data_IF_046981279996
#
_entry.id   IF_046981279996
#
_cell.length_a   1.000
_cell.length_b   1.000
_cell.length_c   1.000
_cell.angle_alpha   90.00
_cell.angle_beta   90.00
_cell.angle_gamma   90.00
#
_symmetry.space_group_name_H-M   'P 1'
#
loop_
_entity.id
_entity.type
_entity.pdbx_description
1 polymer ?
#
# COMPACT_ATOMS: atom_id res chain seq x y z
N UNK A 1 13.21 -52.94 3.21
CA UNK A 1 13.71 -51.07 3.35
C UNK A 1 14.70 -51.08 4.01
N UNK A 2 15.56 -50.61 3.84
CA UNK A 2 16.88 -49.87 4.07
C UNK A 2 16.80 -48.59 5.03
N UNK A 3 17.93 -48.85 6.25
CA UNK A 3 17.76 -47.77 7.10
C UNK A 3 18.52 -46.38 5.95
N UNK A 4 19.36 -46.97 5.58
CA UNK A 4 20.25 -45.23 4.81
C UNK A 4 19.11 -45.37 3.25
N UNK A 5 18.54 -46.06 3.03
CA UNK A 5 16.97 -45.41 1.52
C UNK A 5 15.88 -44.58 2.76
N UNK A 6 15.95 -44.79 3.88
CA UNK A 6 14.31 -43.74 4.87
C UNK A 6 15.37 -42.55 5.54
N UNK A 7 16.68 -42.78 5.47
CA UNK A 7 17.25 -41.10 5.60
C UNK A 7 17.25 -40.53 4.52
N UNK A 8 17.75 -41.04 3.33
CA UNK A 8 17.88 -40.05 1.94
C UNK A 8 16.53 -39.44 1.62
N UNK A 9 15.37 -40.51 1.68
CA UNK A 9 14.11 -39.78 1.69
C UNK A 9 13.96 -38.58 2.40
N UNK A 10 14.42 -39.06 3.59
CA UNK A 10 13.49 -38.31 4.98
C UNK A 10 14.32 -36.53 4.16
N UNK A 11 15.61 -36.50 4.21
CA UNK A 11 16.78 -35.66 3.57
C UNK A 11 15.91 -34.82 2.44
N UNK A 12 15.33 -35.58 1.53
CA UNK A 12 15.13 -35.06 0.17
C UNK A 12 14.16 -34.55 0.29
N UNK A 13 13.01 -35.00 1.39
CA UNK A 13 11.95 -34.31 1.40
C UNK A 13 12.14 -32.96 2.35
N UNK A 14 12.72 -33.24 3.30
CA UNK A 14 13.49 -32.00 4.24
C UNK A 14 13.55 -30.79 3.28
N UNK A 15 14.72 -31.02 2.30
CA UNK A 15 15.55 -29.86 1.41
C UNK A 15 14.41 -29.65 -0.01
N UNK A 16 13.33 -30.27 -0.29
CA UNK A 16 11.96 -29.58 -0.72
C UNK A 16 11.20 -29.04 0.45
N UNK A 17 11.13 -29.11 1.32
CA UNK A 17 10.03 -28.42 2.19
C UNK A 17 10.80 -26.58 2.59
N UNK A 18 12.53 -27.40 2.32
CA UNK A 18 13.15 -25.46 3.04
C UNK A 18 12.83 -24.51 1.68
N UNK A 19 13.30 -25.67 0.48
CA UNK A 19 13.18 -24.59 -0.71
C UNK A 19 11.83 -23.89 -1.14
N UNK A 20 10.79 -24.89 -0.56
CA UNK A 20 9.63 -24.25 -0.53
C UNK A 20 9.28 -23.49 -0.02
N UNK A 21 9.97 -22.84 1.33
CA UNK A 21 9.48 -21.79 2.04
C UNK A 21 10.47 -20.80 1.88
N UNK A 22 11.08 -21.12 1.51
CA UNK A 22 11.98 -19.88 0.80
C UNK A 22 11.99 -19.66 -0.54
N UNK A 23 11.48 -20.42 -1.43
CA UNK A 23 10.55 -19.09 -2.52
C UNK A 23 9.42 -18.72 -2.00
N UNK A 24 9.45 -17.69 -2.63
CA UNK A 24 8.17 -16.36 -3.00
C UNK A 24 8.73 -15.35 -1.89
N UNK A 25 8.18 -13.89 -2.78
CA UNK A 25 8.10 -12.71 -2.26
C UNK A 25 6.41 -12.88 -1.43
N UNK A 26 6.23 -13.60 -0.59
CA UNK A 26 4.92 -14.04 0.34
C UNK A 26 4.41 -12.62 0.59
N UNK A 27 4.94 -11.57 0.27
CA UNK A 27 4.13 -10.27 1.18
C UNK A 27 4.24 -9.01 -0.46
N UNK A 28 4.65 -10.15 -1.24
CA UNK A 28 4.42 -8.56 -3.30
C UNK A 28 3.04 -8.15 -2.73
N UNK A 29 2.92 -7.27 -2.97
CA UNK A 29 2.02 -6.51 -3.83
C UNK A 29 2.53 -5.76 -4.44
N UNK A 30 1.68 -5.78 -6.11
CA UNK A 30 2.11 -5.02 -6.84
C UNK A 30 1.84 -3.35 -6.32
N UNK A 31 2.78 -2.88 -7.16
CA UNK A 31 3.14 -1.07 -6.87
C UNK A 31 1.41 -0.24 -7.07
N UNK A 32 0.85 -1.20 -8.41
CA UNK A 32 -0.35 -0.66 -8.92
C UNK A 32 -1.71 -0.97 -8.02
N UNK A 33 -1.37 -1.95 -7.40
CA UNK A 33 -2.60 -1.98 -6.05
C UNK A 33 -2.69 -1.26 -4.74
N UNK A 34 -0.93 -0.83 -4.77
CA UNK A 34 -1.20 0.16 -3.46
C UNK A 34 -1.40 1.61 -3.67
N UNK A 35 -1.89 2.26 -2.98
CA UNK A 35 -2.08 3.44 -2.60
C UNK A 35 -1.33 4.04 -1.74
N UNK A 36 -0.10 4.54 -2.42
CA UNK A 36 0.94 5.24 -1.75
C UNK A 36 0.51 6.92 -1.24
N UNK A 37 -0.16 6.76 0.59
CA UNK A 37 -0.35 8.22 0.70
C UNK A 37 0.98 9.37 1.14
N UNK A 38 1.41 10.43 0.14
CA UNK A 38 2.77 10.89 0.17
C UNK A 38 2.16 12.04 1.30
N UNK A 39 0.93 12.13 1.68
CA UNK A 39 0.68 13.80 2.19
C UNK A 39 -0.64 13.57 3.03
N UNK A 40 -1.03 13.93 4.01
CA UNK A 40 -2.25 14.46 4.53
C UNK A 40 -2.51 16.00 5.06
N UNK A 41 -3.57 16.40 4.39
CA UNK A 41 -3.98 17.75 4.89
C UNK A 41 -5.03 17.39 5.74
N UNK A 42 -5.82 18.18 6.74
CA UNK A 42 -6.65 18.24 7.89
C UNK A 42 -7.07 19.84 7.96
N UNK A 43 -8.33 20.32 7.30
CA UNK A 43 -8.97 21.51 7.48
C UNK A 43 -10.04 21.66 8.67
N UNK A 44 -10.95 23.03 8.57
CA UNK A 44 -12.18 22.87 9.17
C UNK A 44 -12.88 22.43 7.96
N UNK A 45 -14.25 21.23 8.02
CA UNK A 45 -15.08 21.12 7.23
C UNK A 45 -15.90 21.81 6.83
N UNK A 46 -16.82 21.61 5.99
CA UNK A 46 -17.93 22.50 5.60
C UNK A 46 -19.13 22.30 6.21
N UNK A 47 -19.27 21.60 7.51
CA UNK A 47 -19.97 21.47 8.38
C UNK A 47 -19.46 22.04 9.92
N UNK A 48 -20.27 22.51 10.84
CA UNK A 48 -19.74 22.56 12.02
C UNK A 48 -19.47 21.25 12.22
N UNK A 49 -19.05 21.04 13.70
CA UNK A 49 -18.06 19.64 14.15
C UNK A 49 -17.86 18.71 13.32
N UNK A 50 -17.73 18.78 11.51
CA UNK A 50 -16.70 17.73 10.64
C UNK A 50 -15.27 18.78 10.39
N UNK A 51 -14.57 17.52 9.84
CA UNK A 51 -13.14 17.93 9.88
C UNK A 51 -12.95 17.26 7.79
N UNK A 52 -12.33 18.46 7.45
CA UNK A 52 -11.65 17.94 5.82
C UNK A 52 -10.45 16.98 5.85
N UNK A 53 -10.38 15.91 5.46
CA UNK A 53 -9.40 15.13 5.71
C UNK A 53 -8.78 14.72 3.74
N UNK A 54 -8.02 15.80 3.75
CA UNK A 54 -7.10 15.80 2.27
C UNK A 54 -5.95 14.22 2.42
N UNK A 55 -6.05 13.52 1.51
CA UNK A 55 -4.97 12.59 1.36
C UNK A 55 -4.45 12.29 -0.49
N UNK A 56 -3.14 12.69 -0.64
CA UNK A 56 -2.32 12.80 -1.65
C UNK A 56 -1.63 11.42 -2.11
N UNK A 57 -2.20 10.92 -3.15
CA UNK A 57 -1.98 9.23 -3.36
C UNK A 57 -1.13 9.54 -4.97
N UNK A 58 0.07 8.85 -4.66
CA UNK A 58 0.97 8.41 -5.75
C UNK A 58 0.22 8.12 -6.82
N UNK A 59 0.63 8.77 -8.40
CA UNK A 59 0.51 7.94 -9.29
C UNK A 59 1.16 7.70 -9.73
N UNK A 60 1.75 5.72 -9.65
CA UNK A 60 2.98 5.13 -10.33
C UNK A 60 2.41 5.27 -11.75
N UNK A 61 1.63 5.05 -13.19
CA UNK A 61 1.54 4.94 -14.04
C UNK A 61 2.21 6.79 -14.52
N UNK A 62 1.68 8.09 -13.99
CA UNK A 62 2.19 8.88 -14.11
C UNK A 62 3.49 9.63 -13.94
N UNK A 63 3.98 8.90 -12.70
CA UNK A 63 5.69 8.81 -12.45
C UNK A 63 6.53 8.40 -13.82
N UNK A 64 5.96 7.58 -14.38
CA UNK A 64 6.76 6.43 -15.63
C UNK A 64 7.59 7.16 -16.23
N UNK A 65 6.45 8.57 -16.98
CA UNK A 65 7.75 9.35 -17.74
C UNK A 65 8.87 10.31 -17.95
N UNK A 66 9.38 10.55 -19.03
CA UNK A 66 10.14 11.39 -19.10
C UNK A 66 9.63 12.63 -19.06
N UNK A 67 9.68 13.42 -17.64
CA UNK A 67 9.80 14.63 -17.04
C UNK A 67 9.81 15.37 -15.75
N UNK A 68 10.19 16.25 -15.49
CA UNK A 68 10.94 16.61 -14.30
C UNK A 68 10.62 16.53 -13.22
N UNK A 69 11.82 16.52 -12.85
CA UNK A 69 11.98 17.03 -10.96
C UNK A 69 11.59 18.46 -10.68
N UNK A 70 10.29 18.66 -10.88
CA UNK A 70 9.63 20.57 -10.52
C UNK A 70 8.86 20.10 -9.50
N UNK A 71 9.19 20.44 -8.23
CA UNK A 71 7.73 20.39 -7.30
C UNK A 71 6.63 21.25 -7.66
N UNK A 72 5.67 20.96 -8.33
CA UNK A 72 4.54 21.37 -8.61
C UNK A 72 3.81 21.02 -8.29
N UNK A 73 2.71 21.16 -7.67
CA UNK A 73 1.44 20.48 -7.24
C UNK A 73 0.31 19.97 -7.46
N UNK A 74 0.11 18.52 -7.13
CA UNK A 74 -1.06 17.95 -7.48
C UNK A 74 -1.98 18.08 -9.03
N UNK A 75 -1.45 17.93 -10.13
CA UNK A 75 -1.74 18.10 -11.35
C UNK A 75 -1.46 17.13 -12.33
N UNK A 76 -0.69 15.97 -11.77
CA UNK A 76 -0.72 15.07 -12.57
C UNK A 76 -0.11 13.76 -11.85
N UNK A 77 0.54 13.22 -11.56
CA UNK A 77 1.26 12.86 -10.59
C UNK A 77 0.89 11.93 -9.05
N UNK A 78 -0.39 12.18 -9.13
CA UNK A 78 -0.80 11.98 -7.89
C UNK A 78 -2.40 12.84 -7.60
N UNK A 79 -3.13 11.74 -7.05
CA UNK A 79 -4.51 12.12 -7.15
C UNK A 79 -4.84 12.42 -5.65
N UNK A 80 -5.29 13.63 -5.68
CA UNK A 80 -5.88 14.22 -4.40
C UNK A 80 -7.27 13.63 -3.81
N UNK A 81 -7.95 13.41 -2.89
CA UNK A 81 -8.72 13.14 -2.49
C UNK A 81 -9.50 13.79 -1.07
N UNK A 82 -10.38 14.43 -0.94
CA UNK A 82 -10.80 14.92 0.43
C UNK A 82 -12.22 13.97 0.93
N UNK A 83 -12.21 14.04 2.18
CA UNK A 83 -13.33 13.21 2.64
C UNK A 83 -13.31 14.05 3.93
N UNK A 84 -14.92 14.32 4.11
CA UNK A 84 -15.64 15.12 5.31
C UNK A 84 -15.79 14.15 6.38
N UNK A 85 -15.73 14.64 7.86
CA UNK A 85 -16.17 13.66 8.55
C UNK A 85 -16.01 14.63 10.20
N UNK A 86 -16.50 13.69 10.99
CA UNK A 86 -16.31 14.03 12.18
C UNK A 86 -14.88 14.11 13.00
N UNK A 87 -14.43 13.01 12.46
CA UNK A 87 -12.88 12.85 13.00
C UNK A 87 -12.12 12.19 11.79
N UNK A 88 -10.57 12.65 12.20
CA UNK A 88 -9.63 11.94 10.71
C UNK A 88 -9.56 10.23 10.82
N UNK A 89 -10.12 10.16 12.18
CA UNK A 89 -10.16 8.31 12.04
C UNK A 89 -11.36 7.64 11.00
N UNK A 90 -12.15 8.37 11.45
CA UNK A 90 -13.86 7.86 10.68
C UNK A 90 -13.35 8.57 9.13
N UNK A 91 -12.22 9.53 8.25
CA UNK A 91 -12.30 10.23 7.38
C UNK A 91 -11.38 9.01 6.85
N UNK A 92 -10.40 8.78 7.71
CA UNK A 92 -9.41 7.53 6.87
C UNK A 92 -10.36 5.91 6.87
N UNK A 93 -11.17 5.73 8.06
CA UNK A 93 -12.17 4.20 7.25
C UNK A 93 -12.96 4.87 6.09
N UNK A 94 -13.51 5.79 5.83
CA UNK A 94 -14.30 6.18 4.72
C UNK A 94 -13.55 6.10 3.34
N UNK A 95 -12.26 6.72 3.76
CA UNK A 95 -11.41 6.82 2.00
C UNK A 95 -11.18 5.44 1.43
N UNK A 96 -10.82 4.68 1.82
CA UNK A 96 -10.98 3.55 1.36
C UNK A 96 -11.87 2.77 0.16
N UNK A 97 -13.12 3.58 0.58
CA UNK A 97 -14.07 3.17 -0.52
C UNK A 97 -14.52 4.10 -1.11
N UNK A 98 -13.12 4.96 -1.44
CA UNK A 98 -13.42 6.13 -2.52
C UNK A 98 -12.09 5.54 -3.83
N UNK A 99 -11.39 4.64 -3.84
CA UNK A 99 -10.20 4.26 -4.09
C UNK A 99 -10.10 2.69 -4.15
N UNK A 100 -9.97 2.38 -5.67
CA UNK A 100 -9.67 0.95 -5.90
C UNK A 100 -8.64 0.46 -5.53
N UNK A 101 -7.37 1.16 -4.52
CA UNK A 101 -6.25 0.78 -4.02
C UNK A 101 -6.21 0.21 -2.37
N UNK A 102 -5.27 -0.36 -1.81
CA UNK A 102 -5.26 0.06 -0.34
C UNK A 102 -4.47 0.60 -0.27
N UNK A 103 -4.92 2.00 0.49
CA UNK A 103 -4.46 3.01 0.70
C UNK A 103 -3.31 2.58 1.96
N UNK A 104 -2.36 3.08 2.01
CA UNK A 104 -0.53 3.01 2.63
C UNK A 104 -0.29 3.94 3.08
N UNK A 105 -0.38 4.18 4.22
CA UNK A 105 0.32 5.54 5.12
C UNK A 105 1.55 5.69 5.80
N UNK A 106 2.54 5.46 5.28
CA UNK A 106 3.90 4.99 5.46
C UNK A 106 4.45 5.76 6.65
N UNK A 107 3.71 7.54 7.06
CA UNK A 107 3.84 7.87 8.07
C UNK A 107 3.52 7.83 9.87
N UNK A 108 2.28 6.28 9.88
CA UNK A 108 1.68 6.64 10.56
C UNK A 108 2.14 5.03 11.49
N UNK A 109 3.30 4.85 11.37
CA UNK A 109 4.00 3.83 11.90
C UNK A 109 3.64 3.47 13.68
#
# INVERSE_FOLDING_TARGET
MNRAGRVRAFCFLALMACAALMGGCWDYTDIDRRGIVLGMGIEPGDQEGTLAVSVDIANPQALSGPGPLSGSSSGGNSLLLTQQAPSVLEALQLLPARVDRRLDLPFVQ
#
